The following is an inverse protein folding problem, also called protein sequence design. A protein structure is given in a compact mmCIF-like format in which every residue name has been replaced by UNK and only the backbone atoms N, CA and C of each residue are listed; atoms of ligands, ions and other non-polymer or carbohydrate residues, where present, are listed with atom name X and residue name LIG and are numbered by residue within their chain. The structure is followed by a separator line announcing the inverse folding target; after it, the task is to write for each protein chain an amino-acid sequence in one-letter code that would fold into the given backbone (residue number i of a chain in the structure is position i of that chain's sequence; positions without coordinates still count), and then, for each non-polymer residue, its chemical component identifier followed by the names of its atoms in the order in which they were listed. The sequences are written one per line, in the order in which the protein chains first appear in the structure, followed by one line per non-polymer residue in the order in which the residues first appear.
data_IF_451993126025
#
_entry.id   IF_451993126025
#
_cell.length_a   1.000
_cell.length_b   1.000
_cell.length_c   1.000
_cell.angle_alpha   90.00
_cell.angle_beta   90.00
_cell.angle_gamma   90.00
#
_symmetry.space_group_name_H-M   'P 1'
#
loop_
_entity.id
_entity.type
_entity.pdbx_description
1 polymer ?
#
# COMPACT_ATOMS: atom_id res chain seq x y z
N UNK A 1 -11.55 13.87 -13.12
CA UNK A 1 -12.56 15.43 -12.75
C UNK A 1 -11.38 16.10 -13.22
N UNK A 2 -11.58 17.10 -14.06
CA UNK A 2 -10.72 18.62 -13.95
C UNK A 2 -11.52 19.43 -14.39
N UNK A 3 -10.87 20.58 -13.87
CA UNK A 3 -11.68 22.27 -14.58
C UNK A 3 -11.62 22.39 -16.17
N UNK A 4 -12.71 23.12 -16.63
CA UNK A 4 -13.05 23.36 -17.81
C UNK A 4 -11.56 23.75 -18.53
N UNK A 5 -11.49 25.09 -18.03
CA UNK A 5 -9.71 25.15 -18.64
C UNK A 5 -8.66 24.64 -18.82
N UNK A 6 -8.50 23.60 -17.62
CA UNK A 6 -7.69 22.26 -18.38
C UNK A 6 -8.12 21.18 -19.38
N UNK A 7 -9.42 21.38 -19.48
CA UNK A 7 -9.74 20.51 -20.62
C UNK A 7 -9.52 21.38 -22.07
N UNK A 8 -9.59 22.16 -21.99
CA UNK A 8 -9.65 22.82 -23.41
C UNK A 8 -7.95 22.58 -23.60
N UNK A 9 -7.46 22.81 -22.80
CA UNK A 9 -6.26 22.47 -23.05
C UNK A 9 -5.44 20.92 -23.32
N UNK A 10 -6.12 20.17 -22.14
CA UNK A 10 -5.82 18.98 -22.70
C UNK A 10 -6.06 18.06 -23.60
N UNK A 11 -7.72 18.57 -24.06
CA UNK A 11 -8.19 17.31 -24.63
C UNK A 11 -7.94 17.88 -26.67
N UNK A 12 -7.31 18.74 -26.70
CA UNK A 12 -6.26 18.28 -28.11
C UNK A 12 -5.07 17.50 -28.25
N UNK A 13 -4.47 17.56 -27.30
CA UNK A 13 -3.48 16.45 -26.82
C UNK A 13 -3.92 15.09 -26.47
N UNK A 14 -4.69 14.67 -25.76
CA UNK A 14 -5.60 13.66 -25.25
C UNK A 14 -6.41 13.28 -27.09
N UNK A 15 -6.63 13.70 -27.61
CA UNK A 15 -7.56 13.37 -28.92
C UNK A 15 -6.62 12.22 -29.85
N UNK A 16 -5.61 12.67 -29.48
CA UNK A 16 -4.12 12.54 -30.81
C UNK A 16 -3.31 11.43 -30.30
N UNK A 17 -3.85 11.62 -28.86
CA UNK A 17 -2.46 9.87 -27.85
C UNK A 17 -3.74 8.98 -28.10
N UNK A 18 -5.26 9.54 -27.59
CA UNK A 18 -5.90 7.70 -27.89
C UNK A 18 -7.05 8.35 -28.38
N UNK A 19 -7.48 7.49 -28.83
CA UNK A 19 -8.71 7.88 -30.23
C UNK A 19 -10.00 7.09 -28.74
N UNK A 20 -9.81 6.53 -28.18
CA UNK A 20 -10.64 6.53 -27.33
C UNK A 20 -10.66 5.56 -26.08
N UNK A 21 -11.42 5.86 -25.17
CA UNK A 21 -11.13 4.15 -24.46
C UNK A 21 -11.21 2.47 -24.93
N UNK A 22 -11.06 1.79 -24.10
CA UNK A 22 -11.16 0.37 -24.33
C UNK A 22 -12.31 0.02 -24.22
N UNK A 23 -13.10 -0.22 -25.50
CA UNK A 23 -15.00 -0.21 -25.57
C UNK A 23 -15.12 -1.63 -25.47
N UNK A 24 -14.13 -2.69 -25.48
CA UNK A 24 -14.26 -3.95 -24.83
C UNK A 24 -14.62 -4.03 -22.93
N UNK A 25 -13.56 -3.22 -22.48
CA UNK A 25 -13.38 -3.40 -21.17
C UNK A 25 -14.73 -2.50 -20.63
N UNK A 26 -14.77 -1.46 -21.38
CA UNK A 26 -16.50 -0.75 -20.63
C UNK A 26 -17.40 -1.69 -20.95
N UNK A 27 -17.67 -2.65 -21.77
CA UNK A 27 -19.07 -3.67 -21.82
C UNK A 27 -18.21 -4.38 -21.15
N UNK A 28 -17.40 -5.09 -20.87
CA UNK A 28 -17.69 -5.97 -19.55
C UNK A 28 -17.92 -5.31 -18.30
N UNK A 29 -17.46 -3.76 -17.76
CA UNK A 29 -18.28 -3.29 -16.79
C UNK A 29 -19.69 -2.80 -16.65
N UNK A 30 -19.89 -2.37 -17.91
CA UNK A 30 -21.56 -2.25 -17.78
C UNK A 30 -22.21 -3.94 -17.54
N UNK A 31 -21.50 -4.94 -18.23
CA UNK A 31 -21.97 -6.33 -18.00
C UNK A 31 -21.89 -6.87 -16.30
N UNK A 32 -21.01 -5.97 -15.86
CA UNK A 32 -20.79 -6.88 -14.21
C UNK A 32 -21.38 -6.13 -13.63
N UNK A 33 -21.89 -4.99 -13.53
CA UNK A 33 -22.76 -3.47 -12.95
C UNK A 33 -24.30 -4.57 -13.03
N UNK A 34 -24.68 -4.15 -14.29
CA UNK A 34 -25.63 -4.80 -14.45
C UNK A 34 -26.21 -6.26 -13.82
N UNK A 35 -25.29 -7.25 -13.48
CA UNK A 35 -25.61 -8.63 -13.30
C UNK A 35 -25.02 -8.79 -11.99
N UNK A 36 -24.11 -7.93 -11.17
CA UNK A 36 -23.70 -8.38 -10.01
C UNK A 36 -23.72 -7.02 -9.37
N UNK A 37 -24.74 -7.52 -8.12
CA UNK A 37 -24.44 -6.26 -6.85
C UNK A 37 -23.27 -5.94 -6.25
N UNK A 38 -22.63 -4.82 -6.92
CA UNK A 38 -21.49 -4.40 -6.44
C UNK A 38 -21.20 -4.38 -5.03
N UNK A 39 -22.33 -4.10 -4.09
CA UNK A 39 -22.19 -4.08 -2.35
C UNK A 39 -21.55 -5.23 -2.00
N UNK A 40 -22.58 -6.53 -2.40
CA UNK A 40 -22.27 -7.70 -2.23
C UNK A 40 -20.54 -8.40 -2.45
N UNK A 41 -20.58 -8.17 -3.73
CA UNK A 41 -18.74 -7.85 -4.26
C UNK A 41 -18.16 -7.21 -3.22
N UNK A 42 -18.25 -6.06 -3.10
CA UNK A 42 -17.12 -5.69 -1.89
C UNK A 42 -17.47 -5.59 -0.50
N UNK A 43 -18.69 -6.67 -0.10
CA UNK A 43 -18.64 -7.45 1.14
C UNK A 43 -17.48 -8.60 1.52
N UNK A 44 -17.83 -9.26 0.10
CA UNK A 44 -16.75 -10.73 -0.25
C UNK A 44 -15.72 -10.27 -0.30
N UNK A 45 -15.15 -9.26 -0.75
CA UNK A 45 -13.30 -8.67 -1.49
C UNK A 45 -13.34 -8.79 0.34
N UNK A 46 -13.81 -7.34 0.98
CA UNK A 46 -13.54 -7.14 2.42
C UNK A 46 -13.31 -8.00 3.63
N UNK A 47 -14.27 -9.32 3.41
CA UNK A 47 -13.96 -10.48 4.37
C UNK A 47 -12.83 -11.43 4.26
N UNK A 48 -12.00 -11.17 2.70
CA UNK A 48 -10.89 -12.04 2.47
C UNK A 48 -9.94 -10.63 3.03
N UNK A 49 -9.90 -9.66 2.74
CA UNK A 49 -8.59 -8.45 3.03
C UNK A 49 -8.48 -8.61 4.86
N UNK A 50 -9.82 -8.32 5.38
CA UNK A 50 -9.61 -7.17 6.55
C UNK A 50 -8.84 -8.55 7.59
N UNK A 51 -9.28 -9.92 7.82
CA UNK A 51 -8.19 -10.43 8.37
C UNK A 51 -6.51 -10.49 8.11
N UNK A 52 -6.32 -9.82 7.33
CA UNK A 52 -4.94 -9.89 6.60
C UNK A 52 -4.47 -8.32 7.35
N UNK A 53 -5.31 -7.42 7.43
CA UNK A 53 -4.86 -6.29 8.10
C UNK A 53 -5.08 -6.59 9.51
N UNK A 54 -6.21 -7.07 10.27
CA UNK A 54 -5.97 -7.14 11.45
C UNK A 54 -4.57 -8.03 11.76
N UNK A 55 -4.12 -9.05 11.47
CA UNK A 55 -3.27 -9.69 11.80
C UNK A 55 -1.89 -8.82 11.45
N UNK A 56 -1.93 -7.69 10.72
CA UNK A 56 -0.35 -6.77 10.58
C UNK A 56 -0.79 -5.34 11.89
N UNK A 57 -2.09 -5.59 12.30
CA UNK A 57 -2.04 -4.85 13.33
C UNK A 57 -1.79 -5.35 14.44
N UNK A 58 -2.35 -6.24 14.58
CA UNK A 58 -1.91 -6.89 16.10
C UNK A 58 -0.82 -7.33 16.50
N UNK A 59 0.20 -8.00 15.11
CA UNK A 59 1.80 -8.04 15.06
C UNK A 59 2.09 -6.36 15.31
N UNK A 60 1.99 -5.51 14.71
CA UNK A 60 2.50 -4.07 15.39
C UNK A 60 2.02 -3.91 16.93
N UNK A 61 1.25 -3.99 16.95
CA UNK A 61 0.88 -3.47 18.36
C UNK A 61 1.53 -4.28 19.16
N UNK A 62 1.93 -6.00 18.99
CA UNK A 62 2.44 -6.58 20.27
C UNK A 62 4.21 -5.74 20.67
N UNK A 63 4.97 -5.25 19.57
CA UNK A 63 6.45 -4.57 19.58
C UNK A 63 6.37 -2.86 20.03
N UNK A 64 5.00 -2.87 19.89
CA UNK A 64 4.88 -1.21 20.37
C UNK A 64 6.19 -0.26 19.98
N UNK A 65 6.32 -0.43 18.84
CA UNK A 65 7.93 0.33 17.69
C UNK A 65 6.85 0.80 17.12
N UNK A 66 7.06 2.52 16.87
CA UNK A 66 6.52 3.19 15.76
C UNK A 66 5.37 3.48 16.32
N UNK A 67 4.80 3.80 14.84
CA UNK A 67 3.13 4.59 14.80
C UNK A 67 2.76 3.95 13.23
N UNK A 68 1.19 3.53 13.53
CA UNK A 68 0.41 3.32 12.10
C UNK A 68 -0.84 3.67 11.75
N UNK A 69 -1.03 3.99 10.60
CA UNK A 69 -2.24 3.92 10.28
C UNK A 69 -3.72 3.23 10.75
N UNK A 70 -4.40 3.09 11.17
CA UNK A 70 -5.83 1.74 11.17
C UNK A 70 -6.69 2.08 10.43
N UNK A 71 -6.46 2.21 8.94
CA UNK A 71 -7.41 1.96 8.12
C UNK A 71 -8.92 1.37 8.27
N UNK A 72 -9.90 2.05 7.97
CA UNK A 72 -11.41 1.42 7.35
C UNK A 72 -11.99 0.38 6.28
N UNK A 73 -10.66 0.96 5.18
CA UNK A 73 -10.83 0.27 4.16
C UNK A 73 -9.64 0.34 2.82
N UNK A 74 -9.25 -0.12 1.79
CA UNK A 74 -7.91 0.00 1.39
C UNK A 74 -7.53 -1.27 0.80
N UNK A 75 -6.05 -1.01 0.47
CA UNK A 75 -4.98 -2.11 0.44
C UNK A 75 -3.73 -1.90 1.13
N UNK A 76 -3.40 -1.24 1.83
CA UNK A 76 -2.47 -0.71 2.52
C UNK A 76 -2.78 0.18 3.95
N UNK A 77 -1.65 0.10 4.83
CA UNK A 77 -1.61 0.93 5.81
C UNK A 77 -0.08 1.51 5.57
N UNK A 78 0.06 2.51 6.63
CA UNK A 78 1.36 3.39 6.64
C UNK A 78 1.92 3.21 7.72
N UNK A 79 3.25 2.59 7.91
CA UNK A 79 3.91 2.48 9.45
C UNK A 79 4.90 4.19 9.50
N UNK A 80 5.11 4.39 10.33
CA UNK A 80 6.09 5.23 10.80
C UNK A 80 7.05 5.28 11.58
N UNK A 81 8.38 5.06 11.32
CA UNK A 81 9.51 4.49 12.09
C UNK A 81 9.83 5.64 12.74
N UNK A 82 11.03 5.76 13.69
CA UNK A 82 11.65 7.25 14.23
C UNK A 82 12.26 7.69 12.95
N UNK A 83 12.52 8.38 13.02
CA UNK A 83 13.33 9.62 12.18
C UNK A 83 14.62 8.95 11.75
N UNK A 84 15.30 8.42 10.00
CA UNK A 84 16.50 8.21 9.58
C UNK A 84 15.80 6.51 9.85
N UNK A 85 15.08 5.70 9.80
CA UNK A 85 15.24 4.65 9.82
C UNK A 85 14.80 3.77 8.93
N UNK A 86 13.97 4.60 8.08
CA UNK A 86 12.77 3.53 7.01
C UNK A 86 13.19 2.84 6.23
N UNK A 87 14.66 3.70 5.44
CA UNK A 87 15.14 3.16 4.55
C UNK A 87 16.03 2.34 4.86
N UNK A 88 17.16 2.12 5.96
CA UNK A 88 17.66 1.17 6.78
C UNK A 88 16.47 -0.28 6.93
N UNK A 89 15.42 0.10 7.64
CA UNK A 89 14.48 -1.32 7.75
C UNK A 89 14.08 -1.77 6.49
N UNK A 90 14.02 -1.30 5.50
CA UNK A 90 13.39 -1.50 3.78
C UNK A 90 14.72 -2.35 3.23
N UNK A 91 16.09 -2.16 3.76
CA UNK A 91 17.60 -2.83 3.65
C UNK A 91 17.68 -3.89 4.07
N UNK A 92 17.43 -4.04 5.37
CA UNK A 92 17.23 -5.09 6.32
C UNK A 92 16.39 -6.00 5.82
N UNK A 93 15.28 -5.53 5.77
CA UNK A 93 14.27 -6.21 5.12
C UNK A 93 14.64 -6.82 3.54
N UNK A 94 15.21 -6.42 3.08
CA UNK A 94 15.25 -7.09 1.27
C UNK A 94 16.29 -7.98 1.58
N UNK A 95 17.59 -7.61 2.33
CA UNK A 95 18.51 -8.69 2.72
C UNK A 95 17.84 -9.84 3.48
N UNK A 96 17.02 -10.14 3.99
CA UNK A 96 16.30 -11.21 4.31
C UNK A 96 14.98 -11.72 3.64
N UNK A 97 15.05 -11.44 2.24
CA UNK A 97 14.25 -11.55 1.39
C UNK A 97 12.80 -11.03 1.05
N UNK A 98 12.19 -9.99 2.50
CA UNK A 98 10.86 -9.41 2.48
C UNK A 98 11.40 -8.40 1.41
N UNK A 99 10.86 -8.87 0.53
CA UNK A 99 10.35 -7.20 -0.36
C UNK A 99 9.12 -5.99 0.12
N UNK A 100 9.63 -4.86 0.72
CA UNK A 100 8.96 -3.91 0.92
C UNK A 100 8.72 -2.85 -0.53
N UNK A 101 7.70 -2.00 0.06
CA UNK A 101 7.70 -0.87 -1.26
C UNK A 101 8.89 0.17 -0.91
N UNK A 102 9.33 0.35 -1.65
CA UNK A 102 10.91 1.64 -1.66
C UNK A 102 10.33 2.79 -0.58
N UNK A 103 11.62 3.24 -0.03
CA UNK A 103 11.58 4.15 0.79
C UNK A 103 11.17 5.21 -0.17
N UNK A 104 9.59 6.21 0.48
CA UNK A 104 10.14 7.73 -0.11
C UNK A 104 8.82 7.37 -1.11
N UNK A 105 8.09 5.90 -1.55
CA UNK A 105 7.11 5.94 -2.54
C UNK A 105 5.52 6.21 -2.45
N UNK A 106 5.59 6.86 -1.02
CA UNK A 106 4.34 7.49 -0.71
C UNK A 106 4.94 9.29 -0.92
N UNK A 107 5.90 9.49 -1.14
CA UNK A 107 5.60 10.93 -1.07
C UNK A 107 6.11 11.25 -2.92
N UNK A 108 5.48 12.70 -3.26
CA UNK A 108 5.59 13.15 -4.27
C UNK A 108 7.36 13.00 -4.02
N UNK A 109 7.60 12.67 -6.01
CA UNK A 109 8.97 12.61 -6.14
C UNK A 109 10.12 11.65 -5.69
N UNK A 110 9.09 10.95 -4.82
CA UNK A 110 9.88 9.51 -4.10
C UNK A 110 10.81 10.19 -2.81
N UNK A 111 10.58 11.61 -2.34
CA UNK A 111 11.27 12.37 -1.22
C UNK A 111 10.43 12.40 0.07
N UNK A 112 10.74 11.55 1.20
CA UNK A 112 10.35 11.03 2.36
C UNK A 112 11.80 12.20 3.16
N UNK A 113 11.45 13.06 3.20
CA UNK A 113 12.42 14.22 4.42
C UNK A 113 13.15 13.56 5.46
N UNK A 114 12.00 12.95 6.27
CA UNK A 114 12.57 12.64 7.52
C UNK A 114 12.84 11.17 7.75
N UNK A 115 12.71 10.30 6.64
CA UNK A 115 13.12 9.10 6.45
C UNK A 115 12.49 7.72 7.19
N UNK A 116 11.00 8.00 7.30
CA UNK A 116 10.43 7.52 8.25
C UNK A 116 9.28 6.73 7.93
N UNK A 117 8.49 6.62 6.79
CA UNK A 117 7.20 6.16 6.19
C UNK A 117 7.88 5.02 5.34
N UNK A 118 7.14 3.46 5.78
CA UNK A 118 6.80 2.53 4.96
C UNK A 118 5.39 2.27 4.88
N UNK A 119 5.50 1.57 3.54
CA UNK A 119 4.08 1.66 3.15
C UNK A 119 3.76 -0.02 3.36
N UNK A 120 3.02 -0.57 4.31
CA UNK A 120 2.37 -2.02 4.29
C UNK A 120 1.61 -2.77 3.20
N UNK A 121 1.64 -3.23 1.99
CA UNK A 121 0.39 -3.69 1.42
C UNK A 121 0.02 -5.47 1.86
N UNK A 122 -0.68 -5.41 3.04
CA UNK A 122 -0.61 -7.09 3.12
C UNK A 122 -1.16 -7.79 1.77
N UNK A 123 -2.29 -7.61 1.15
CA UNK A 123 -3.47 -8.29 0.30
C UNK A 123 -2.95 -9.12 -0.30
N UNK A 124 -1.80 -9.41 -0.78
CA UNK A 124 -1.41 -10.53 -2.15
C UNK A 124 -1.08 -11.61 -1.39
N UNK A 125 -0.40 -11.64 0.02
CA UNK A 125 0.12 -12.94 0.57
C UNK A 125 -1.14 -13.74 1.27
N UNK A 126 -0.76 -14.60 1.67
CA UNK A 126 -1.75 -15.81 2.39
C UNK A 126 -1.39 -15.15 3.80
N UNK A 127 -2.29 -15.79 4.73
CA UNK A 127 -2.02 -15.50 6.36
C UNK A 127 -1.00 -16.07 7.07
N UNK A 128 -0.48 -17.61 6.03
CA UNK A 128 0.85 -18.00 7.06
C UNK A 128 1.81 -17.50 6.19
N UNK A 129 1.81 -16.68 5.13
CA UNK A 129 3.06 -15.92 4.50
C UNK A 129 2.99 -14.67 5.04
N UNK A 130 2.19 -13.93 5.20
CA UNK A 130 1.94 -12.60 5.85
C UNK A 130 2.24 -12.58 7.23
N UNK A 131 2.13 -13.76 8.16
CA UNK A 131 2.40 -14.06 9.69
C UNK A 131 3.98 -13.96 9.93
N UNK A 132 4.49 -14.83 9.38
CA UNK A 132 5.82 -14.88 8.84
C UNK A 132 6.70 -13.57 8.45
N UNK A 133 6.28 -12.90 7.39
CA UNK A 133 7.45 -11.71 6.66
C UNK A 133 6.65 -10.62 7.68
N UNK A 134 5.62 -10.45 8.66
CA UNK A 134 5.86 -9.31 9.89
C UNK A 134 6.56 -9.70 10.86
N UNK A 135 7.21 -10.87 11.37
CA UNK A 135 7.99 -11.59 12.26
C UNK A 135 8.87 -10.84 11.50
N UNK A 136 9.62 -11.12 10.50
CA UNK A 136 10.97 -10.94 9.49
C UNK A 136 10.75 -9.03 9.36
N UNK A 137 9.44 -8.28 9.75
CA UNK A 137 9.49 -7.02 9.53
C UNK A 137 10.03 -6.46 10.64
N UNK A 138 9.45 -7.05 11.75
CA UNK A 138 9.60 -6.53 13.52
C UNK A 138 11.25 -6.62 13.95
N UNK A 139 11.50 -7.92 13.60
CA UNK A 139 13.12 -8.06 13.90
C UNK A 139 13.68 -6.50 13.22
N UNK A 140 13.38 -6.54 11.92
CA UNK A 140 14.26 -5.46 11.17
C UNK A 140 14.17 -4.31 11.85
N UNK A 141 13.09 -3.89 12.37
CA UNK A 141 12.58 -2.80 13.12
C UNK A 141 13.63 -2.77 14.51
N UNK A 142 13.40 -4.06 15.42
CA UNK A 142 14.05 -3.92 15.94
C UNK A 142 15.79 -3.66 16.16
N UNK A 143 16.42 -4.25 14.95
CA UNK A 143 17.75 -4.31 14.93
C UNK A 143 18.46 -2.86 14.17
N UNK A 144 17.10 -2.32 13.01
CA UNK A 144 17.26 -0.44 13.32
C UNK A 144 17.79 0.23 14.18
N UNK A 145 16.81 -0.10 15.17
CA UNK A 145 16.87 0.78 16.48
C UNK A 145 18.04 0.30 17.22
N UNK A 146 18.30 -0.75 17.53
CA UNK A 146 19.67 -1.25 17.90
C UNK A 146 20.52 -0.42 17.19
N UNK A 147 20.76 -0.56 15.78
CA UNK A 147 21.67 -0.15 15.31
C UNK A 147 22.28 1.81 15.25
N UNK A 148 20.92 2.38 15.67
CA UNK A 148 20.94 4.05 16.16
C UNK A 148 21.41 4.16 17.14
N UNK A 149 21.11 2.93 18.21
CA UNK A 149 22.13 3.73 19.51
C UNK A 149 23.03 3.56 20.02
N UNK A 150 23.95 2.51 18.92
CA UNK A 150 25.26 2.34 19.05
C UNK A 150 26.00 3.51 18.13
#
# INVERSE_FOLDING_TARGET
AMSENIQELFLPFYSSLMIGPDKINQAKHVIFFRDMNLTDHMKKHAKIIRPKFDLVISKLNSQGLGKWTNPDGGYFLLYESDKGLAKRIISLANELGLKLTPAGATHPYGIDEDDKYIRIAPTACSLDELDKAMDVFLCCIGLANEERRN
#
